data_IF_760410064137
#
_entry.id   IF_760410064137
#
_cell.length_a   1.000
_cell.length_b   1.000
_cell.length_c   1.000
_cell.angle_alpha   90.00
_cell.angle_beta   90.00
_cell.angle_gamma   90.00
#
_symmetry.space_group_name_H-M   'P 1'
#
loop_
_entity.id
_entity.type
_entity.pdbx_description
1 polymer ?
#
# COMPACT_ATOMS: atom_id res chain seq x y z
N UNK A 1 10.45 20.69 14.59
CA UNK A 1 11.26 20.02 15.36
C UNK A 1 10.72 18.75 15.97
N UNK A 2 10.41 17.17 15.21
CA UNK A 2 10.09 16.37 15.97
C UNK A 2 10.65 15.82 17.13
N UNK A 3 10.01 15.83 18.03
CA UNK A 3 10.20 15.13 19.32
C UNK A 3 10.30 13.69 19.37
N UNK A 4 11.86 13.16 19.25
CA UNK A 4 11.69 11.61 19.65
C UNK A 4 11.38 11.15 20.81
N UNK A 5 10.49 10.36 21.46
CA UNK A 5 10.31 9.48 22.87
C UNK A 5 10.80 8.69 22.87
N UNK A 6 11.40 8.64 23.79
CA UNK A 6 12.05 6.49 24.49
C UNK A 6 10.48 5.93 25.23
N UNK A 7 10.23 4.91 24.84
CA UNK A 7 9.20 4.01 25.28
C UNK A 7 9.88 2.72 25.98
N UNK A 8 9.29 2.12 26.81
CA UNK A 8 10.20 0.97 27.98
C UNK A 8 9.09 -0.04 27.04
N UNK A 9 9.24 -1.28 26.97
CA UNK A 9 8.44 -2.49 26.26
C UNK A 9 9.17 -3.63 26.53
N UNK A 10 8.36 -4.72 26.41
CA UNK A 10 8.69 -5.97 26.70
C UNK A 10 8.18 -7.13 26.06
N UNK A 11 9.08 -7.59 25.41
CA UNK A 11 9.40 -8.64 24.16
C UNK A 11 9.72 -9.93 24.07
N UNK A 12 8.91 -10.97 24.43
CA UNK A 12 9.18 -12.15 24.57
C UNK A 12 10.06 -11.95 25.86
N UNK A 13 9.81 -11.96 26.87
CA UNK A 13 10.00 -11.65 28.11
C UNK A 13 11.39 -10.74 28.44
N UNK A 14 12.11 -10.05 27.72
CA UNK A 14 13.18 -8.87 27.39
C UNK A 14 13.01 -7.71 27.35
N UNK A 15 13.18 -6.83 28.11
CA UNK A 15 12.79 -4.80 28.28
C UNK A 15 14.07 -4.46 27.12
N UNK A 16 13.20 -3.47 26.18
CA UNK A 16 13.94 -2.84 25.21
C UNK A 16 13.77 -1.53 25.77
N UNK A 17 14.16 -0.43 24.58
CA UNK A 17 13.55 0.88 24.63
C UNK A 17 13.88 1.23 23.29
N UNK A 18 12.32 1.48 23.08
CA UNK A 18 11.91 2.17 21.49
C UNK A 18 12.02 3.47 21.89
N UNK A 19 12.75 4.05 20.56
CA UNK A 19 12.74 5.78 20.39
C UNK A 19 11.88 5.53 18.98
N UNK A 20 10.93 6.54 18.92
CA UNK A 20 9.77 6.97 17.95
C UNK A 20 9.42 8.36 18.06
N UNK A 21 9.05 8.46 17.09
CA UNK A 21 8.36 10.17 17.13
C UNK A 21 6.95 9.63 16.94
N UNK A 22 6.29 8.69 16.49
CA UNK A 22 4.86 8.03 16.83
C UNK A 22 4.73 8.04 18.19
N UNK A 23 3.07 7.96 18.45
CA UNK A 23 1.83 8.01 19.54
C UNK A 23 2.78 6.82 20.42
N UNK A 24 2.17 7.20 21.81
CA UNK A 24 2.35 6.14 22.64
C UNK A 24 1.58 5.01 22.49
N UNK A 25 0.22 5.19 21.76
CA UNK A 25 -0.60 4.25 21.39
C UNK A 25 -0.43 3.60 20.24
N UNK A 26 0.28 4.09 19.25
CA UNK A 26 0.98 3.10 18.05
C UNK A 26 2.06 2.28 19.04
N UNK A 27 3.02 2.46 19.41
CA UNK A 27 3.92 1.99 19.96
C UNK A 27 3.41 0.17 20.67
N UNK A 28 2.74 0.60 21.40
CA UNK A 28 1.93 -0.01 22.68
C UNK A 28 1.54 -1.63 21.86
N UNK A 29 0.44 -0.58 20.42
CA UNK A 29 -0.27 -1.93 20.04
C UNK A 29 1.05 -2.71 18.91
N UNK A 30 2.26 -1.86 18.40
CA UNK A 30 3.13 -2.42 17.91
C UNK A 30 3.91 -3.59 18.59
N UNK A 31 4.20 -3.43 20.14
CA UNK A 31 4.94 -4.48 20.94
C UNK A 31 3.54 -5.68 21.21
N UNK A 32 2.33 -5.35 21.46
CA UNK A 32 1.56 -6.27 21.67
C UNK A 32 1.48 -7.42 20.55
N UNK A 33 1.40 -6.87 19.02
CA UNK A 33 1.17 -7.46 17.66
C UNK A 33 2.98 -8.20 17.74
N UNK A 34 4.08 -7.73 18.13
CA UNK A 34 4.79 -8.26 18.31
C UNK A 34 4.80 -9.74 18.83
N UNK A 35 4.59 -9.38 20.22
CA UNK A 35 4.49 -10.59 21.51
C UNK A 35 3.49 -11.63 20.92
N UNK A 36 2.01 -11.47 20.63
CA UNK A 36 0.98 -12.36 19.40
C UNK A 36 1.56 -13.33 19.08
N UNK A 37 3.04 -12.35 17.81
CA UNK A 37 3.50 -13.20 16.73
C UNK A 37 4.23 -14.20 17.13
N UNK A 38 4.83 -13.74 18.05
CA UNK A 38 6.03 -14.43 19.09
C UNK A 38 5.92 -15.61 19.70
N UNK A 39 4.65 -15.45 20.25
CA UNK A 39 3.58 -16.66 21.02
C UNK A 39 2.94 -17.91 19.59
N UNK A 40 2.42 -16.99 18.51
CA UNK A 40 1.47 -17.92 17.95
C UNK A 40 3.16 -18.58 17.36
N UNK A 41 3.97 -18.38 16.74
CA UNK A 41 5.31 -19.22 16.14
C UNK A 41 5.92 -20.17 17.18
N UNK A 42 5.76 -19.65 18.30
CA UNK A 42 6.24 -20.96 19.51
C UNK A 42 5.07 -21.83 19.60
N UNK A 43 3.78 -21.58 20.07
CA UNK A 43 2.53 -22.44 19.90
C UNK A 43 2.94 -23.65 18.62
N UNK A 44 3.27 -22.94 17.30
CA UNK A 44 3.41 -23.78 16.24
C UNK A 44 4.54 -24.60 16.17
N UNK A 45 5.36 -24.50 16.90
CA UNK A 45 7.00 -24.79 16.49
C UNK A 45 7.16 -24.69 18.17
N UNK A 46 7.16 -25.52 19.18
CA UNK A 46 7.99 -25.11 20.75
C UNK A 46 9.13 -25.28 20.50
N UNK A 47 9.73 -26.38 19.56
CA UNK A 47 11.63 -26.70 19.47
C UNK A 47 12.38 -25.48 18.86
N UNK A 48 11.57 -24.60 17.91
CA UNK A 48 12.08 -23.24 17.49
C UNK A 48 12.71 -22.77 18.63
N UNK A 49 14.27 -22.07 18.42
CA UNK A 49 14.93 -21.25 19.54
C UNK A 49 13.79 -19.81 19.59
N UNK A 50 14.55 -19.10 20.68
CA UNK A 50 14.05 -17.57 20.86
C UNK A 50 14.76 -16.68 19.60
N UNK A 51 15.53 -16.76 18.98
CA UNK A 51 16.35 -16.56 17.64
C UNK A 51 16.18 -16.83 16.55
N UNK A 52 15.68 -17.75 16.02
CA UNK A 52 15.47 -18.53 15.00
C UNK A 52 13.69 -17.84 14.84
N UNK A 53 12.85 -18.17 16.09
CA UNK A 53 11.25 -17.15 15.92
C UNK A 53 11.44 -15.77 15.48
N UNK A 54 12.36 -15.03 16.14
CA UNK A 54 12.97 -13.70 15.65
C UNK A 54 12.58 -13.18 14.78
N UNK A 55 14.00 -14.45 14.09
CA UNK A 55 14.33 -14.06 12.17
C UNK A 55 13.02 -14.45 11.31
N UNK A 56 12.22 -15.65 11.76
CA UNK A 56 10.85 -15.69 10.87
C UNK A 56 10.19 -14.70 10.94
N UNK A 57 9.40 -14.24 12.26
CA UNK A 57 9.24 -12.90 12.58
C UNK A 57 9.31 -11.96 11.62
N UNK A 58 10.84 -11.41 11.33
CA UNK A 58 11.29 -10.82 10.63
C UNK A 58 11.26 -10.71 9.18
N UNK A 59 11.70 -11.77 8.76
CA UNK A 59 11.10 -12.59 6.97
C UNK A 59 9.52 -12.17 7.03
N UNK A 60 9.06 -12.79 7.72
CA UNK A 60 7.27 -12.31 7.50
C UNK A 60 6.86 -11.38 7.44
N UNK A 61 7.47 -10.24 8.40
CA UNK A 61 7.03 -8.78 8.28
C UNK A 61 7.61 -8.01 7.28
N UNK A 62 8.72 -8.44 6.96
CA UNK A 62 9.40 -7.76 5.09
C UNK A 62 8.74 -8.56 4.54
N UNK A 63 8.22 -9.30 4.14
CA UNK A 63 7.23 -9.89 3.24
C UNK A 63 5.81 -9.07 2.95
N UNK A 64 5.16 -9.15 4.80
CA UNK A 64 4.02 -8.67 4.47
C UNK A 64 3.94 -6.99 3.83
N UNK A 65 5.09 -6.71 4.19
CA UNK A 65 5.40 -4.77 3.93
C UNK A 65 5.44 -4.93 2.57
N UNK A 66 6.08 -6.00 1.68
CA UNK A 66 6.50 -5.32 0.07
C UNK A 66 4.93 -5.97 -0.15
N UNK A 67 4.25 -6.59 0.21
CA UNK A 67 3.00 -7.22 -0.38
C UNK A 67 2.30 -6.07 -0.16
N UNK A 68 1.87 -5.07 0.53
CA UNK A 68 1.49 -3.85 1.13
C UNK A 68 1.69 -2.51 0.31
N UNK A 69 3.70 -2.46 -0.22
CA UNK A 69 4.05 -1.73 -0.95
C UNK A 69 3.34 -2.00 -2.65
N UNK A 70 3.25 -3.27 -3.14
CA UNK A 70 2.35 -3.79 -4.33
C UNK A 70 1.18 -3.12 -4.41
N UNK A 71 0.60 -3.46 -2.95
CA UNK A 71 -0.86 -3.12 -2.93
C UNK A 71 -0.81 -1.20 -3.38
N UNK A 72 -0.43 -0.64 -2.43
CA UNK A 72 0.28 0.69 -2.45
C UNK A 72 -0.22 1.32 -3.68
N UNK A 73 1.15 0.41 -4.81
CA UNK A 73 1.38 1.08 -6.30
C UNK A 73 0.06 0.67 -7.07
N UNK A 74 -0.26 -0.25 -7.11
CA UNK A 74 -1.59 -0.55 -7.36
C UNK A 74 -2.61 0.03 -7.69
N UNK A 75 -3.07 0.88 -6.16
CA UNK A 75 -3.94 1.73 -5.95
C UNK A 75 -3.47 2.87 -6.56
N UNK A 76 -2.35 3.68 -6.37
CA UNK A 76 -1.87 4.78 -6.97
C UNK A 76 -2.48 4.89 -8.80
N UNK A 77 -1.61 3.57 -9.31
CA UNK A 77 -2.69 3.58 -10.49
C UNK A 77 -3.89 3.68 -11.08
N UNK A 78 -4.52 2.60 -10.23
CA UNK A 78 -5.94 2.91 -10.27
C UNK A 78 -6.03 4.40 -10.27
N UNK A 79 -5.80 5.23 -9.37
CA UNK A 79 -5.97 6.35 -8.54
C UNK A 79 -5.36 7.39 -9.80
N UNK A 80 -4.47 6.99 -10.70
CA UNK A 80 -4.46 8.17 -11.53
C UNK A 80 -4.80 7.83 -13.03
N UNK A 81 -5.14 6.77 -13.67
CA UNK A 81 -5.90 6.39 -14.60
C UNK A 81 -7.81 6.93 -14.30
N UNK A 82 -8.27 7.04 -13.15
CA UNK A 82 -9.38 7.50 -12.83
C UNK A 82 -9.40 8.93 -12.46
N UNK A 83 -8.48 9.84 -12.38
CA UNK A 83 -8.76 11.16 -11.81
C UNK A 83 -7.41 11.93 -13.17
N UNK A 84 -7.43 11.36 -14.27
CA UNK A 84 -7.26 11.79 -15.66
C UNK A 84 -8.52 12.19 -16.13
N UNK A 85 -9.07 13.13 -16.26
CA UNK A 85 -10.44 13.65 -17.35
C UNK A 85 -10.54 13.51 -19.03
N UNK A 86 -11.16 13.04 -19.57
CA UNK A 86 -11.52 12.64 -20.43
C UNK A 86 -10.59 12.76 -21.59
N UNK A 87 -9.49 12.14 -22.49
CA UNK A 87 -9.81 12.75 -23.64
C UNK A 87 -10.72 12.55 -24.22
N UNK A 88 -11.89 13.17 -24.44
CA UNK A 88 -12.90 12.84 -25.65
C UNK A 88 -12.32 13.53 -26.58
N UNK A 89 -12.13 12.43 -27.63
CA UNK A 89 -12.06 12.90 -29.40
C UNK A 89 -13.42 12.80 -29.15
N UNK A 90 -13.98 13.80 -29.44
CA UNK A 90 -15.10 14.58 -29.98
C UNK A 90 -14.78 14.63 -31.97
N UNK A 91 -15.06 13.12 -32.57
CA UNK A 91 -15.81 13.61 -33.34
C UNK A 91 -15.51 14.43 -34.69
N UNK A 92 -13.76 13.82 -35.36
CA UNK A 92 -13.93 14.39 -36.51
C UNK A 92 -15.34 13.98 -37.51
N UNK A 93 -16.27 15.19 -37.64
CA UNK A 93 -17.35 15.20 -38.13
C UNK A 93 -16.96 15.25 -39.85
N UNK A 94 -17.13 14.62 -41.03
CA UNK A 94 -16.97 14.80 -42.04
C UNK A 94 -17.53 15.82 -42.66
N UNK A 95 -16.75 17.21 -43.00
CA UNK A 95 -17.44 18.36 -43.60
C UNK A 95 -17.92 17.96 -44.69
N UNK A 96 -19.38 17.83 -44.52
CA UNK A 96 -20.01 17.76 -46.08
C UNK A 96 -20.29 19.15 -46.83
N UNK A 97 -19.09 18.79 -47.67
CA UNK A 97 -19.40 20.33 -49.00
C UNK A 97 -20.73 20.23 -49.35
N UNK A 98 -21.67 21.27 -49.47
CA UNK A 98 -23.01 21.46 -49.99
C UNK A 98 -22.94 21.18 -51.43
N UNK A 99 -23.49 19.48 -52.11
CA UNK A 99 -23.39 19.80 -53.82
C UNK A 99 -24.38 21.30 -54.77
N UNK A 100 -23.62 21.47 -55.51
CA UNK A 100 -24.34 22.43 -55.92
C UNK A 100 -25.24 21.72 -57.01
N UNK A 101 -26.22 22.51 -56.86
CA UNK A 101 -27.23 22.81 -57.67
C UNK A 101 -27.15 21.67 -59.26
N UNK A 102 -27.20 20.53 -59.78
CA UNK A 102 -26.83 20.79 -61.35
C UNK A 102 -28.51 21.00 -62.12
N UNK A 103 -28.94 21.98 -62.58
CA UNK A 103 -29.41 22.40 -63.21
C UNK A 103 -29.33 21.71 -64.74
N UNK A 104 -30.52 21.08 -64.89
CA UNK A 104 -30.72 20.56 -66.41
C UNK A 104 -31.11 21.33 -66.83
N UNK A 105 -30.33 21.74 -68.47
CA UNK A 105 -31.24 21.98 -69.72
C UNK A 105 -32.26 21.04 -70.30
N UNK A 106 -33.06 21.92 -70.38
CA UNK A 106 -34.49 20.50 -70.92
C UNK A 106 -34.08 20.36 -72.68
N UNK A 107 -34.82 19.41 -72.89
CA UNK A 107 -35.38 18.86 -74.17
C UNK A 107 -34.30 18.22 -74.77
#
# INVERSE_FOLDING_TARGET
MTSKQRFKATIDGKQYIIVSDHSNEHILAVVDIINQQLNQLKELDPGLSKEDRSILMAINAVSDQLVKEDQIASLEEDLDTLTSPGNTRETDTPRVQPKVPFERPEN
#
